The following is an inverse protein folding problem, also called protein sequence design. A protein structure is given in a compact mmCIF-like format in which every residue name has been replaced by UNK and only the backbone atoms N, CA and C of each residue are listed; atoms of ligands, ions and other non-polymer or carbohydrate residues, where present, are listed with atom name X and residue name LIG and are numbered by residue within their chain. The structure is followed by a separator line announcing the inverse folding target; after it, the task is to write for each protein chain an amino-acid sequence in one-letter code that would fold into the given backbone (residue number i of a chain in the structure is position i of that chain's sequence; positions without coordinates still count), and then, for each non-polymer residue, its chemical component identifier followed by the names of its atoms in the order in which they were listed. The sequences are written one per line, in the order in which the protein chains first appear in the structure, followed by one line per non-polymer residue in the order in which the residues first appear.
data_IF_603668229621
#
_entry.id   IF_603668229621
#
_cell.length_a   1.000
_cell.length_b   1.000
_cell.length_c   1.000
_cell.angle_alpha   90.00
_cell.angle_beta   90.00
_cell.angle_gamma   90.00
#
_symmetry.space_group_name_H-M   'P 1'
#
loop_
_entity.id
_entity.type
_entity.pdbx_description
1 polymer ?
#
# COMPACT_ATOMS: atom_id res chain seq x y z
N UNK A 1 25.48 -3.84 7.51
CA UNK A 1 24.98 -5.06 6.71
C UNK A 1 24.48 -6.34 7.15
N UNK A 2 24.84 -6.77 8.20
CA UNK A 2 24.21 -7.74 9.16
C UNK A 2 23.21 -8.01 10.08
N UNK A 3 23.09 -6.56 10.03
CA UNK A 3 22.22 -6.60 11.48
C UNK A 3 20.72 -6.58 10.80
N UNK A 4 20.12 -8.13 11.72
CA UNK A 4 18.21 -8.08 11.58
C UNK A 4 17.54 -7.34 12.28
N UNK A 5 18.07 -5.90 13.03
CA UNK A 5 17.37 -5.18 13.74
C UNK A 5 17.27 -3.87 12.99
N UNK A 6 18.30 -3.39 13.02
CA UNK A 6 18.67 -1.95 12.04
C UNK A 6 19.26 -2.01 10.87
N UNK A 7 18.60 -1.62 9.91
CA UNK A 7 18.91 -1.73 8.33
C UNK A 7 18.59 -0.36 7.92
N UNK A 8 19.81 0.20 6.65
CA UNK A 8 19.82 1.75 6.02
C UNK A 8 18.74 1.34 5.35
N UNK A 9 17.32 2.09 5.28
CA UNK A 9 15.97 2.19 4.24
C UNK A 9 16.37 3.07 2.80
N UNK A 10 16.01 1.61 2.02
CA UNK A 10 16.48 2.22 0.55
C UNK A 10 15.32 3.07 -0.52
N UNK A 11 14.42 2.98 0.89
CA UNK A 11 13.57 3.75 -0.10
C UNK A 11 13.83 5.29 0.03
N UNK A 12 15.06 5.54 1.05
CA UNK A 12 15.65 6.54 0.95
C UNK A 12 16.83 7.09 -0.17
N UNK A 13 17.02 6.14 -0.72
CA UNK A 13 18.37 6.28 -1.46
C UNK A 13 17.84 6.60 -3.02
N UNK A 14 18.73 7.42 -3.68
CA UNK A 14 18.40 7.93 -5.38
C UNK A 14 17.26 8.90 -5.12
N UNK A 15 16.84 9.73 -4.13
CA UNK A 15 15.91 11.04 -4.15
C UNK A 15 17.23 11.91 -5.12
N UNK A 16 16.86 12.50 -6.17
CA UNK A 16 17.15 13.09 -7.06
C UNK A 16 16.52 15.12 -6.07
N UNK A 17 17.40 15.76 -6.67
CA UNK A 17 17.01 17.28 -6.51
C UNK A 17 15.57 17.74 -6.71
N UNK A 18 15.42 16.75 -8.11
CA UNK A 18 13.87 17.53 -8.78
C UNK A 18 12.93 16.37 -8.32
N UNK A 19 12.00 16.67 -8.10
CA UNK A 19 11.15 15.54 -8.33
C UNK A 19 10.76 14.80 -9.42
N UNK A 20 10.69 13.73 -9.19
CA UNK A 20 10.19 12.94 -10.51
C UNK A 20 9.27 13.31 -11.05
N UNK A 21 8.00 13.43 -12.02
CA UNK A 21 7.22 14.07 -12.27
C UNK A 21 6.21 13.01 -12.08
N UNK A 22 4.61 13.41 -11.32
CA UNK A 22 3.86 12.25 -11.41
C UNK A 22 3.35 11.77 -12.66
N UNK A 23 3.26 10.63 -12.98
CA UNK A 23 2.51 9.97 -14.03
C UNK A 23 1.46 9.52 -13.61
N UNK A 24 0.39 9.16 -14.79
CA UNK A 24 -0.88 8.29 -14.58
C UNK A 24 -0.46 7.08 -14.11
N UNK A 25 -1.07 6.07 -13.03
CA UNK A 25 -0.84 4.76 -12.76
C UNK A 25 -1.76 3.75 -13.78
N UNK A 26 -1.27 3.39 -14.53
CA UNK A 26 -1.76 2.54 -15.41
C UNK A 26 -1.45 1.26 -15.77
N UNK A 27 -2.79 -0.03 -15.57
CA UNK A 27 -2.63 -1.33 -15.93
C UNK A 27 -2.36 -1.72 -14.56
N UNK A 28 -3.24 -0.91 -13.72
CA UNK A 28 -2.35 -1.29 -11.89
C UNK A 28 -3.36 -2.54 -11.44
N UNK A 29 -2.91 -3.33 -10.58
CA UNK A 29 -3.39 -4.56 -9.98
C UNK A 29 -4.12 -4.68 -8.59
N UNK A 30 -5.25 -5.37 -8.06
CA UNK A 30 -5.72 -4.94 -6.69
C UNK A 30 -4.56 -6.45 -6.43
N UNK A 31 -3.82 -5.69 -5.14
CA UNK A 31 -3.28 -6.51 -4.21
C UNK A 31 -4.01 -7.33 -2.89
N UNK A 32 -4.63 -6.24 -2.63
CA UNK A 32 -5.56 -6.15 -1.27
C UNK A 32 -6.78 -5.91 -2.10
N UNK A 33 -8.25 -6.19 -1.33
CA UNK A 33 -9.42 -6.02 -1.17
C UNK A 33 -10.13 -6.00 0.03
N UNK A 34 -10.56 -5.44 0.93
CA UNK A 34 -10.91 -5.45 2.44
C UNK A 34 -12.30 -4.94 2.47
N UNK A 35 -12.78 -5.02 3.46
CA UNK A 35 -14.13 -4.59 3.64
C UNK A 35 -14.04 -3.45 4.85
N UNK A 36 -14.94 -3.55 5.40
CA UNK A 36 -15.22 -2.20 6.57
C UNK A 36 -13.98 -2.17 7.62
N UNK A 37 -13.48 -0.97 8.34
CA UNK A 37 -13.14 -1.38 9.27
C UNK A 37 -11.61 -1.62 9.64
N UNK A 38 -11.00 -2.10 8.64
CA UNK A 38 -9.71 -2.38 8.72
C UNK A 38 -8.42 -1.19 9.43
N UNK A 39 -7.96 -2.01 10.58
CA UNK A 39 -7.64 -1.31 11.43
C UNK A 39 -5.64 -1.07 11.07
N UNK A 40 -4.79 -0.37 11.61
CA UNK A 40 -3.11 -0.35 11.03
C UNK A 40 -2.54 -1.21 11.94
N UNK A 41 -3.26 -2.49 12.72
CA UNK A 41 -2.48 -3.38 13.05
C UNK A 41 -2.98 -4.28 12.11
N UNK A 42 -4.08 -4.36 11.64
CA UNK A 42 -4.39 -5.24 10.16
C UNK A 42 -3.33 -4.96 8.83
N UNK A 43 -3.10 -3.58 8.97
CA UNK A 43 -1.76 -3.34 8.01
C UNK A 43 -0.34 -3.42 8.28
N UNK A 44 -0.32 -3.05 9.40
CA UNK A 44 0.90 -3.18 9.79
C UNK A 44 0.88 -3.84 11.22
N UNK A 45 1.15 -5.22 11.40
CA UNK A 45 0.75 -5.77 12.12
C UNK A 45 2.14 -5.40 13.30
N UNK A 46 2.24 -5.65 14.92
CA UNK A 46 3.40 -5.36 15.62
C UNK A 46 3.43 -6.63 16.76
N UNK A 47 2.43 -7.62 16.57
CA UNK A 47 3.07 -8.62 17.90
C UNK A 47 3.82 -10.17 17.11
N UNK A 48 3.99 -11.24 17.31
CA UNK A 48 4.73 -12.02 17.21
C UNK A 48 4.24 -12.68 15.58
N UNK A 49 5.39 -13.38 14.83
CA UNK A 49 4.84 -13.82 13.35
C UNK A 49 5.85 -15.30 13.24
N UNK A 50 5.06 -16.16 12.39
CA UNK A 50 5.61 -17.78 12.00
C UNK A 50 6.55 -17.74 11.80
N UNK A 51 7.42 -18.64 11.32
CA UNK A 51 8.61 -19.30 10.93
C UNK A 51 8.09 -19.42 9.34
N UNK A 52 7.35 -19.75 9.29
CA UNK A 52 6.89 -20.02 7.54
C UNK A 52 6.95 -18.97 6.72
N UNK A 53 6.17 -17.82 7.46
CA UNK A 53 5.74 -16.62 7.03
C UNK A 53 6.84 -15.90 6.24
N UNK A 54 6.83 -15.30 4.99
CA UNK A 54 7.55 -14.29 4.47
C UNK A 54 8.92 -13.99 5.39
N UNK A 55 8.49 -12.94 6.35
CA UNK A 55 9.77 -12.15 7.49
C UNK A 55 10.29 -13.52 8.45
N UNK A 56 9.62 -14.64 9.07
CA UNK A 56 10.57 -15.48 9.09
C UNK A 56 11.64 -16.32 8.62
N UNK A 57 10.98 -16.73 7.12
CA UNK A 57 11.96 -17.17 5.93
C UNK A 57 12.91 -16.05 6.41
N UNK A 58 12.97 -14.78 5.45
CA UNK A 58 13.80 -13.93 5.88
C UNK A 58 15.02 -13.79 7.14
N UNK A 59 14.61 -14.16 8.23
CA UNK A 59 15.33 -14.13 9.52
C UNK A 59 15.67 -15.31 9.37
N UNK A 60 15.65 -16.82 9.14
CA UNK A 60 16.27 -17.55 9.46
C UNK A 60 17.31 -17.51 7.99
N UNK A 61 17.17 -17.27 6.70
CA UNK A 61 17.93 -17.21 6.22
C UNK A 61 19.04 -16.57 6.37
N UNK A 62 18.93 -15.40 7.25
CA UNK A 62 20.00 -14.52 7.70
C UNK A 62 20.25 -15.28 9.06
N UNK A 63 20.16 -16.41 9.40
CA UNK A 63 20.82 -17.12 10.55
C UNK A 63 19.84 -17.32 12.05
N UNK A 64 18.97 -16.24 12.05
CA UNK A 64 18.44 -16.10 13.28
C UNK A 64 16.88 -16.81 13.14
N UNK A 65 17.21 -17.40 14.78
CA UNK A 65 16.70 -18.76 14.97
C UNK A 65 14.83 -18.46 15.14
N UNK A 66 14.22 -19.02 15.12
CA UNK A 66 12.46 -18.81 15.90
C UNK A 66 12.72 -18.24 17.39
N UNK A 67 13.26 -19.00 18.06
CA UNK A 67 12.90 -18.43 19.56
C UNK A 67 13.60 -16.61 19.41
N UNK A 68 14.37 -16.37 18.73
CA UNK A 68 15.07 -14.73 18.56
C UNK A 68 14.39 -14.06 18.24
N UNK A 69 13.42 -14.10 17.15
CA UNK A 69 12.68 -13.38 16.03
C UNK A 69 12.33 -12.06 16.85
N UNK A 70 11.83 -12.38 18.09
CA UNK A 70 10.99 -10.83 18.34
C UNK A 70 9.40 -10.92 18.06
N UNK A 71 9.21 -9.87 18.14
CA UNK A 71 8.10 -9.25 17.69
C UNK A 71 8.33 -8.19 16.11
N UNK A 72 7.31 -7.79 15.58
CA UNK A 72 7.36 -7.07 14.24
C UNK A 72 8.10 -5.14 14.77
N UNK A 73 6.40 -5.20 16.34
CA UNK A 73 6.89 -3.69 16.44
C UNK A 73 8.59 -3.92 17.26
N UNK A 74 9.65 -4.89 17.34
CA UNK A 74 10.80 -4.65 18.10
C UNK A 74 11.63 -4.78 16.35
N UNK A 75 11.23 -5.08 14.97
CA UNK A 75 12.14 -5.23 13.99
C UNK A 75 12.01 -3.91 13.34
N UNK A 76 11.18 -3.00 13.72
CA UNK A 76 10.85 -1.64 13.12
C UNK A 76 11.94 -0.76 12.42
N UNK A 77 13.00 -0.86 12.87
CA UNK A 77 13.79 -0.33 11.89
C UNK A 77 14.72 -1.13 10.80
N UNK A 78 14.21 -2.43 10.62
CA UNK A 78 14.88 -3.34 9.34
C UNK A 78 13.35 -3.35 8.63
N UNK A 79 13.56 -2.68 7.37
CA UNK A 79 12.22 -2.37 6.15
C UNK A 79 12.26 -3.76 5.35
N UNK A 80 13.25 -4.66 5.60
CA UNK A 80 13.33 -6.00 5.11
C UNK A 80 12.21 -6.76 5.95
N UNK A 81 11.90 -6.88 6.83
CA UNK A 81 10.88 -7.42 8.02
C UNK A 81 9.68 -6.64 8.12
N UNK A 82 9.94 -5.31 7.90
CA UNK A 82 8.28 -4.81 8.26
C UNK A 82 7.85 -4.66 6.87
N UNK A 83 8.16 -4.67 5.41
CA UNK A 83 7.46 -4.72 4.13
C UNK A 83 6.73 -6.04 4.12
N UNK A 84 7.46 -7.49 4.67
CA UNK A 84 7.05 -8.56 4.79
C UNK A 84 6.06 -8.76 5.43
N UNK A 85 5.82 -8.07 6.76
CA UNK A 85 4.78 -8.20 7.20
C UNK A 85 3.87 -7.43 7.05
N UNK A 86 3.87 -6.67 6.20
CA UNK A 86 2.72 -5.54 5.66
C UNK A 86 1.59 -6.49 5.08
N UNK A 87 0.67 -6.20 5.57
CA UNK A 87 -0.96 -7.08 5.48
C UNK A 87 -0.55 -8.63 6.01
N UNK A 88 0.21 -8.90 6.25
CA UNK A 88 0.85 -10.17 7.42
C UNK A 88 -0.11 -10.31 8.63
N UNK A 89 -1.02 -9.44 9.06
CA UNK A 89 -2.17 -10.18 10.29
C UNK A 89 -2.54 -11.26 10.18
N UNK A 90 -2.79 -12.23 11.05
CA UNK A 90 -3.45 -13.44 10.78
C UNK A 90 -4.98 -13.29 10.55
N UNK A 91 -5.75 -12.32 11.03
CA UNK A 91 -6.94 -12.09 11.62
C UNK A 91 -7.40 -11.44 9.80
N UNK A 92 -6.30 -11.02 9.00
CA UNK A 92 -6.44 -10.43 7.79
C UNK A 92 -7.48 -11.44 7.24
N UNK A 93 -8.32 -10.95 6.39
CA UNK A 93 -9.62 -11.80 5.27
C UNK A 93 -9.36 -11.02 4.12
N UNK A 94 -8.33 -11.16 2.95
CA UNK A 94 -8.35 -10.32 1.78
C UNK A 94 -9.22 -10.85 0.95
N UNK A 95 -10.51 -10.68 0.09
CA UNK A 95 -11.65 -10.77 -0.46
C UNK A 95 -11.36 -11.56 -2.10
N UNK A 96 -10.12 -10.98 -2.20
CA UNK A 96 -9.47 -11.46 -3.70
C UNK A 96 -8.98 -13.07 -3.55
N UNK A 97 -8.72 -13.38 -1.69
CA UNK A 97 -8.05 -14.73 -1.67
C UNK A 97 -9.13 -15.74 -0.41
N UNK A 98 -10.26 -15.71 -1.42
CA UNK A 98 -11.16 -16.06 -0.32
C UNK A 98 -10.97 -17.80 -0.17
N UNK A 99 -11.09 -17.86 1.33
CA UNK A 99 -11.01 -19.40 2.21
C UNK A 99 -9.39 -19.37 2.87
N UNK A 100 -8.63 -17.84 2.54
CA UNK A 100 -7.44 -17.82 3.65
C UNK A 100 -7.98 -17.10 4.87
N UNK A 101 -6.64 -17.16 5.52
CA UNK A 101 -6.80 -15.90 6.71
C UNK A 101 -5.15 -15.77 6.74
N UNK A 102 -4.50 -14.57 7.08
CA UNK A 102 -3.26 -13.56 7.11
C UNK A 102 -3.13 -13.05 5.75
N UNK A 103 -2.09 -13.03 5.44
CA UNK A 103 -1.35 -12.11 4.67
C UNK A 103 -1.06 -13.00 3.41
N UNK A 104 -2.26 -13.49 2.51
CA UNK A 104 -2.54 -13.80 1.49
C UNK A 104 -2.90 -13.04 0.33
N UNK A 105 -3.01 -13.23 -0.85
CA UNK A 105 -3.57 -12.86 -1.88
C UNK A 105 -3.37 -13.49 -3.50
N UNK A 106 -4.88 -13.32 -4.29
CA UNK A 106 -4.52 -14.02 -5.62
C UNK A 106 -3.17 -13.36 -6.14
N UNK A 107 -2.59 -13.56 -6.95
CA UNK A 107 -1.34 -13.23 -7.80
C UNK A 107 -2.30 -13.65 -9.21
N UNK A 108 -2.94 -12.39 -10.09
CA UNK A 108 -4.01 -12.63 -11.24
C UNK A 108 -4.04 -12.86 -12.51
N UNK A 109 -2.22 -12.63 -12.50
CA UNK A 109 -1.41 -13.56 -14.02
C UNK A 109 -1.24 -14.73 -13.93
N UNK A 110 -1.32 -15.29 -12.54
CA UNK A 110 -0.78 -16.92 -12.56
C UNK A 110 -1.74 -17.54 -11.98
N UNK A 111 -3.28 -16.82 -11.16
CA UNK A 111 -4.35 -17.08 -10.45
C UNK A 111 -3.89 -18.00 -9.19
N UNK A 112 -2.64 -18.27 -8.90
CA UNK A 112 -2.11 -18.85 -7.52
C UNK A 112 -2.80 -17.80 -6.56
N UNK A 113 -2.66 -18.41 -5.21
CA UNK A 113 -3.00 -17.67 -3.85
C UNK A 113 -1.80 -17.68 -3.26
N UNK A 114 -1.40 -16.64 -2.84
CA UNK A 114 0.45 -17.00 -2.57
C UNK A 114 0.55 -15.69 -1.38
N UNK A 115 1.54 -15.33 -0.39
CA UNK A 115 1.69 -14.01 -0.02
C UNK A 115 1.75 -12.72 -0.34
N UNK A 116 1.30 -11.50 0.11
CA UNK A 116 1.16 -10.51 -0.23
C UNK A 116 2.27 -10.06 -0.73
N UNK A 117 3.46 -10.64 -0.20
CA UNK A 117 4.78 -9.73 -0.28
C UNK A 117 5.06 -10.66 -1.66
N UNK A 118 5.01 -11.89 -1.59
CA UNK A 118 5.94 -12.56 -2.89
C UNK A 118 4.86 -11.99 -4.17
N UNK A 119 3.15 -11.95 -3.97
CA UNK A 119 2.68 -11.66 -5.05
C UNK A 119 3.04 -10.00 -5.33
N UNK A 120 3.48 -9.23 -4.33
CA UNK A 120 3.80 -8.20 -4.68
C UNK A 120 5.31 -7.95 -5.32
N UNK A 121 6.08 -8.77 -4.45
CA UNK A 121 7.70 -9.11 -5.82
C UNK A 121 7.61 -9.70 -7.18
N UNK A 122 7.07 -10.16 -7.48
CA UNK A 122 6.20 -10.74 -8.99
C UNK A 122 5.55 -9.99 -9.79
N UNK A 123 4.66 -8.55 -9.47
CA UNK A 123 4.03 -7.89 -10.29
C UNK A 123 4.99 -6.68 -10.10
N UNK A 124 6.14 -6.39 -9.34
CA UNK A 124 7.54 -5.28 -9.75
C UNK A 124 8.29 -5.89 -10.27
N UNK A 125 8.39 -7.35 -11.00
CA UNK A 125 9.57 -7.92 -11.63
C UNK A 125 8.33 -7.49 -13.33
N UNK A 126 7.07 -7.54 -13.16
CA UNK A 126 6.94 -7.32 -14.29
C UNK A 126 6.02 -5.82 -14.25
N UNK A 127 7.19 -5.04 -13.51
CA UNK A 127 6.27 -3.61 -13.72
C UNK A 127 5.10 -3.47 -13.10
N UNK A 128 4.15 -3.80 -12.74
CA UNK A 128 2.93 -3.50 -12.98
C UNK A 128 2.85 -2.73 -11.12
N UNK A 129 1.98 -1.88 -11.71
CA UNK A 129 1.06 -0.91 -10.77
C UNK A 129 0.73 -1.38 -9.70
N UNK A 130 0.32 -1.41 -8.25
CA UNK A 130 -0.70 -1.74 -6.94
C UNK A 130 -1.61 -0.84 -6.60
N UNK A 131 -2.61 -0.99 -6.29
CA UNK A 131 -4.10 -0.57 -5.74
C UNK A 131 -4.81 -1.69 -4.78
N UNK A 132 -5.37 -0.64 -3.63
CA UNK A 132 -5.95 -1.45 -2.50
C UNK A 132 -7.52 -0.64 -2.62
N UNK A 133 -8.17 -1.82 -2.50
CA UNK A 133 -9.81 -1.67 -2.62
C UNK A 133 -10.32 -1.92 -1.17
N UNK A 134 -11.04 -0.75 -0.60
CA UNK A 134 -11.47 -0.89 1.17
C UNK A 134 -12.52 -0.42 1.17
N UNK A 135 -13.52 -0.82 2.17
CA UNK A 135 -14.53 -0.18 3.17
C UNK A 135 -14.44 1.09 3.48
N UNK A 136 -15.12 1.30 4.51
CA UNK A 136 -15.21 2.56 5.75
C UNK A 136 -14.15 2.09 6.64
N UNK A 137 -13.87 3.49 6.75
CA UNK A 137 -12.76 3.80 7.85
C UNK A 137 -11.29 2.71 7.78
N UNK A 138 -11.40 2.82 6.69
CA UNK A 138 -9.89 2.11 6.46
C UNK A 138 -8.39 2.93 6.98
N UNK A 139 -7.78 2.08 7.70
CA UNK A 139 -6.69 2.55 8.71
C UNK A 139 -7.00 3.19 10.31
N UNK A 140 -8.05 2.32 10.26
CA UNK A 140 -8.68 3.30 12.16
C UNK A 140 -7.56 2.48 12.95
N UNK A 141 -7.58 2.98 13.89
CA UNK A 141 -6.78 2.69 15.70
C UNK A 141 -5.12 3.30 15.86
N UNK A 142 -4.43 2.67 16.48
CA UNK A 142 -3.38 3.60 16.67
C UNK A 142 -2.61 4.32 15.37
N UNK A 143 -1.39 4.92 15.51
CA UNK A 143 -0.72 5.62 14.09
C UNK A 143 0.95 4.76 13.80
N UNK A 144 0.66 4.01 12.87
CA UNK A 144 1.72 2.84 12.86
C UNK A 144 2.27 3.89 11.69
N UNK A 145 3.75 4.15 10.83
CA UNK A 145 4.34 4.35 10.23
C UNK A 145 4.55 3.31 9.23
N UNK A 146 4.67 2.69 9.63
CA UNK A 146 4.60 1.02 8.80
C UNK A 146 3.50 0.67 8.11
N UNK A 147 2.32 0.81 8.39
CA UNK A 147 1.18 1.12 7.62
C UNK A 147 1.01 1.52 6.46
N UNK A 148 1.94 3.11 6.26
CA UNK A 148 1.98 3.57 4.97
C UNK A 148 2.91 3.59 4.47
N UNK A 149 4.24 3.14 5.19
CA UNK A 149 5.49 2.38 3.98
C UNK A 149 5.52 1.33 3.63
N UNK A 150 5.16 0.57 4.61
CA UNK A 150 4.81 -0.91 3.94
C UNK A 150 4.00 -0.87 3.11
N UNK A 151 2.29 0.01 2.71
CA UNK A 151 2.23 0.26 1.53
C UNK A 151 3.01 0.24 0.43
N UNK A 152 3.52 1.11 0.73
CA UNK A 152 4.11 2.17 -0.49
C UNK A 152 5.35 1.04 -1.11
N UNK A 153 6.35 0.32 -0.13
CA UNK A 153 7.48 -0.77 -0.30
C UNK A 153 6.78 -1.86 -0.77
N UNK A 154 5.57 -2.19 -0.77
CA UNK A 154 4.75 -3.15 -1.72
C UNK A 154 4.39 -2.81 -2.94
N UNK A 155 4.75 -1.29 -3.11
CA UNK A 155 4.70 -1.28 -4.88
C UNK A 155 2.86 -0.64 -5.01
N UNK A 156 2.40 -0.76 -3.88
CA UNK A 156 1.24 0.23 -4.27
C UNK A 156 0.92 1.75 -4.21
N UNK A 157 0.14 1.98 -5.25
CA UNK A 157 0.39 3.53 -5.62
C UNK A 157 -0.41 4.31 -5.37
N UNK A 158 -2.43 3.48 -4.89
CA UNK A 158 -3.33 4.13 -5.30
C UNK A 158 -3.84 3.06 -3.58
N UNK A 159 -5.20 3.93 -3.03
CA UNK A 159 -5.69 3.19 -2.17
C UNK A 159 -7.22 4.30 -1.96
N UNK A 160 -8.04 3.12 -3.12
CA UNK A 160 -9.27 3.58 -2.85
C UNK A 160 -10.36 2.57 -2.50
N UNK A 161 -10.74 3.83 -1.56
CA UNK A 161 -11.56 3.60 -0.32
C UNK A 161 -12.97 3.97 0.14
N UNK A 162 -14.10 3.44 0.78
CA UNK A 162 -15.58 4.18 1.39
C UNK A 162 -15.40 5.31 1.77
N UNK A 163 -14.52 5.43 3.04
CA UNK A 163 -13.49 6.40 3.70
C UNK A 163 -12.49 5.96 4.30
N UNK A 164 -11.47 6.95 4.78
CA UNK A 164 -10.50 6.82 5.85
C UNK A 164 -10.52 7.23 7.24
N UNK A 165 -9.84 6.66 7.97
CA UNK A 165 -9.72 7.08 8.94
C UNK A 165 -8.17 8.62 8.77
N UNK A 166 -8.67 9.81 9.81
CA UNK A 166 -7.83 10.77 9.28
C UNK A 166 -6.27 10.80 9.15
N UNK A 167 -5.40 10.28 10.25
CA UNK A 167 -4.37 10.13 10.82
C UNK A 167 -3.50 9.27 9.50
N UNK A 168 -4.11 7.63 9.19
CA UNK A 168 -3.49 7.17 8.67
C UNK A 168 -4.20 7.43 6.70
N UNK A 169 -4.57 8.34 6.41
CA UNK A 169 -4.90 9.17 5.24
C UNK A 169 -3.95 9.95 5.52
N UNK A 170 -3.40 11.01 6.23
CA UNK A 170 -2.45 11.57 6.14
C UNK A 170 -0.72 11.08 5.97
N UNK A 171 -0.81 9.90 6.42
CA UNK A 171 0.08 9.14 6.28
C UNK A 171 0.94 8.43 5.04
N UNK A 172 -0.65 7.83 4.53
CA UNK A 172 -0.55 7.25 2.98
C UNK A 172 0.03 8.76 2.08
N UNK A 173 -0.35 10.13 1.67
CA UNK A 173 0.03 10.97 1.56
C UNK A 173 1.57 11.11 1.63
N UNK A 174 1.50 11.39 2.95
CA UNK A 174 3.00 11.52 3.31
C UNK A 174 4.07 10.60 2.66
N UNK A 175 3.41 9.25 2.78
CA UNK A 175 4.55 8.39 1.91
C UNK A 175 4.40 8.18 0.58
N UNK A 176 4.03 9.49 -0.38
CA UNK A 176 3.31 9.37 -1.87
C UNK A 176 1.93 8.45 -2.57
N UNK A 177 1.35 7.90 -1.13
CA UNK A 177 0.46 6.94 -2.23
C UNK A 177 -0.39 7.73 -2.18
N UNK A 178 -1.33 7.30 -2.88
CA UNK A 178 -2.64 8.44 -3.52
C UNK A 178 -3.50 7.83 -2.84
N UNK A 179 -4.69 8.32 -2.35
CA UNK A 179 -5.56 7.90 -1.07
C UNK A 179 -6.93 8.78 -2.15
N UNK A 180 -7.80 7.80 -2.48
CA UNK A 180 -9.47 8.28 -2.99
C UNK A 180 -10.50 7.64 -2.50
N UNK A 181 -11.89 7.88 -2.31
CA UNK A 181 -12.78 8.23 -1.95
C UNK A 181 -13.31 7.34 -3.41
N UNK A 182 -14.30 6.21 -3.17
CA UNK A 182 -15.18 5.99 -4.15
C UNK A 182 -16.14 7.22 -3.84
N UNK A 183 -17.09 7.29 -4.93
CA UNK A 183 -18.37 8.23 -5.39
C UNK A 183 -19.15 8.26 -4.39
N UNK A 184 -19.77 9.41 -3.25
CA UNK A 184 -20.68 8.96 -2.29
C UNK A 184 -21.83 8.39 -2.17
N UNK A 185 -22.13 7.35 -1.25
CA UNK A 185 -22.73 6.51 -1.55
C UNK A 185 -22.26 4.84 -2.23
N UNK A 186 -20.98 4.73 -2.98
CA UNK A 186 -20.61 3.92 -3.79
C UNK A 186 -19.63 3.42 -2.67
N UNK A 187 -19.13 1.91 -3.36
CA UNK A 187 -18.14 1.46 -2.66
C UNK A 187 -17.90 -0.01 -3.93
N UNK A 188 -16.57 -0.58 -3.54
CA UNK A 188 -16.42 -1.48 -4.46
C UNK A 188 -17.51 -2.56 -5.07
N UNK A 189 -18.25 -2.80 -3.87
CA UNK A 189 -19.30 -4.05 -4.63
C UNK A 189 -20.68 -3.63 -4.63
N UNK A 190 -20.91 -2.59 -5.05
CA UNK A 190 -22.25 -1.30 -5.32
C UNK A 190 -21.59 -1.18 -6.58
N UNK A 191 -20.36 -1.04 -7.26
CA UNK A 191 -19.60 -0.93 -8.64
C UNK A 191 -19.49 -1.99 -9.46
N UNK A 192 -19.74 -3.00 -8.19
CA UNK A 192 -19.51 -4.68 -9.48
C UNK A 192 -17.85 -4.72 -9.32
N UNK A 193 -16.95 -4.61 -8.48
CA UNK A 193 -15.22 -4.71 -8.88
C UNK A 193 -15.31 -5.64 -7.43
N UNK A 194 -14.72 -7.05 -8.59
CA UNK A 194 -14.55 -8.22 -7.72
C UNK A 194 -13.28 -8.41 -7.45
N UNK A 195 -12.19 -6.97 -8.23
CA UNK A 195 -10.74 -6.83 -7.66
C UNK A 195 -10.02 -7.86 -8.77
N UNK A 196 -10.45 -8.66 -9.77
CA UNK A 196 -9.84 -9.36 -10.89
C UNK A 196 -9.02 -8.01 -11.94
N UNK A 197 -9.91 -6.85 -12.06
CA UNK A 197 -9.67 -5.79 -12.57
C UNK A 197 -8.68 -5.48 -12.67
N UNK A 198 -8.17 -4.72 -13.94
CA UNK A 198 -7.21 -3.28 -13.82
C UNK A 198 -7.61 -2.34 -13.43
N UNK A 199 -6.68 -0.96 -12.85
CA UNK A 199 -7.09 0.24 -12.93
C UNK A 199 -6.29 0.70 -13.61
N UNK A 200 -7.07 2.07 -14.41
CA UNK A 200 -6.38 2.82 -15.11
C UNK A 200 -6.84 4.14 -14.17
N UNK A 201 -5.93 5.07 -13.86
CA UNK A 201 -6.35 6.16 -12.22
C UNK A 201 -5.08 7.26 -13.51
N UNK A 202 -5.42 8.47 -14.24
CA UNK A 202 -5.14 9.91 -14.72
C UNK A 202 -4.28 10.47 -13.46
N UNK A 203 -3.39 9.82 -12.83
CA UNK A 203 -3.03 10.77 -11.55
C UNK A 203 -1.97 11.81 -12.53
N UNK A 204 -2.33 13.17 -11.32
CA UNK A 204 -1.41 14.48 -12.55
C UNK A 204 -0.47 15.29 -11.40
N UNK A 205 0.46 15.58 -12.03
CA UNK A 205 0.81 16.81 -10.97
C UNK A 205 0.03 18.06 -10.64
N UNK A 206 -0.93 18.31 -11.46
CA UNK A 206 -2.07 19.36 -10.86
C UNK A 206 -3.38 18.95 -10.05
N UNK A 207 -3.56 17.97 -9.46
CA UNK A 207 -4.19 17.50 -8.51
C UNK A 207 -4.79 18.81 -8.09
N UNK A 208 -5.80 19.12 -7.52
CA UNK A 208 -6.56 19.88 -6.60
C UNK A 208 -6.69 19.08 -5.41
N UNK A 209 -6.76 19.86 -4.29
CA UNK A 209 -7.69 19.37 -3.53
C UNK A 209 -8.90 18.87 -3.36
N UNK A 210 -9.28 17.85 -2.75
CA UNK A 210 -10.47 17.50 -3.00
C UNK A 210 -11.32 17.06 -4.37
N UNK A 211 -10.60 17.28 -4.81
CA UNK A 211 -10.90 17.13 -6.89
C UNK A 211 -11.54 15.88 -7.03
N UNK A 212 -12.08 15.91 -7.92
CA UNK A 212 -12.73 14.49 -9.49
C UNK A 212 -11.49 13.76 -9.92
N UNK A 213 -11.42 12.55 -10.02
CA UNK A 213 -11.05 11.71 -11.14
C UNK A 213 -11.39 10.55 -11.46
N UNK A 214 -11.57 10.84 -12.77
CA UNK A 214 -12.24 9.62 -13.72
C UNK A 214 -11.15 8.29 -13.10
N UNK A 215 -11.33 7.19 -12.65
CA UNK A 215 -11.01 5.99 -12.73
C UNK A 215 -11.61 4.77 -13.59
N UNK A 216 -10.89 4.46 -14.44
CA UNK A 216 -11.35 3.14 -15.02
C UNK A 216 -11.23 1.87 -14.38
N UNK A 217 -12.10 0.73 -14.55
CA UNK A 217 -11.79 -0.46 -14.12
C UNK A 217 -12.06 -1.11 -15.09
N UNK A 218 -11.08 -2.07 -15.60
CA UNK A 218 -11.32 -3.16 -16.58
C UNK A 218 -11.14 -4.85 -16.42
N UNK A 219 -12.48 -4.97 -16.71
CA UNK A 219 -12.57 -6.58 -16.57
C UNK A 219 -11.62 -7.30 -17.56
N UNK A 220 -11.78 -8.43 -16.83
CA UNK A 220 -11.25 -10.23 -17.73
C UNK A 220 -11.95 -9.98 -18.96
N UNK A 221 -12.81 -9.92 -19.70
CA UNK A 221 -13.87 -10.10 -20.37
C UNK A 221 -13.44 -8.71 -21.22
N UNK A 222 -13.18 -7.69 -20.95
CA UNK A 222 -12.70 -6.32 -21.72
C UNK A 222 -13.80 -5.63 -21.25
N UNK A 223 -14.99 -5.63 -20.75
CA UNK A 223 -15.88 -4.87 -20.27
C UNK A 223 -15.29 -3.54 -19.47
N UNK A 224 -15.62 -2.31 -19.03
CA UNK A 224 -15.06 -1.29 -18.17
C UNK A 224 -15.98 -0.66 -17.05
N UNK A 225 -15.80 -0.36 -15.88
CA UNK A 225 -16.49 0.46 -15.03
C UNK A 225 -16.02 1.74 -14.79
N UNK A 226 -16.77 2.63 -15.60
CA UNK A 226 -16.03 4.28 -14.94
C UNK A 226 -16.63 4.91 -13.85
N UNK A 227 -16.15 5.34 -12.91
CA UNK A 227 -16.70 6.19 -11.78
C UNK A 227 -15.28 7.19 -11.59
N UNK A 228 -15.90 8.37 -10.50
CA UNK A 228 -15.76 9.49 -10.47
C UNK A 228 -15.26 9.46 -8.89
N UNK A 229 -13.66 8.99 -8.12
CA UNK A 229 -13.21 9.01 -7.24
C UNK A 229 -12.83 10.13 -6.89
N UNK A 230 -13.49 10.47 -5.61
CA UNK A 230 -12.72 11.94 -4.79
C UNK A 230 -11.44 11.49 -4.74
N UNK A 231 -10.26 12.37 -4.60
CA UNK A 231 -9.11 12.77 -3.98
C UNK A 231 -8.72 13.14 -3.00
N UNK A 232 -8.44 12.30 -2.19
CA UNK A 232 -8.22 12.55 -0.77
C UNK A 232 -6.80 13.00 -0.42
N UNK A 233 -6.28 14.03 -1.18
CA UNK A 233 -5.88 15.05 -0.73
C UNK A 233 -6.34 16.15 -0.23
N UNK A 234 -6.39 16.55 0.83
CA UNK A 234 -7.07 17.20 1.67
C UNK A 234 -6.93 18.81 1.84
N UNK A 235 -5.27 19.00 1.89
CA UNK A 235 -4.86 20.65 1.72
C UNK A 235 -3.80 20.70 0.47
N UNK A 236 -3.62 22.16 -0.20
CA UNK A 236 -2.22 22.04 -1.09
C UNK A 236 -1.04 21.78 -0.54
N UNK A 237 -0.58 21.86 0.94
CA UNK A 237 0.92 21.02 1.41
C UNK A 237 0.20 19.56 1.08
N UNK A 238 -0.49 18.56 1.29
CA UNK A 238 -0.58 17.56 0.95
C UNK A 238 -0.67 16.98 -0.52
N UNK A 239 -1.05 18.12 -1.41
CA UNK A 239 -0.53 18.25 -2.63
C UNK A 239 0.45 18.49 -3.08
N UNK A 240 1.64 19.12 -2.64
CA UNK A 240 2.95 19.44 -2.56
C UNK A 240 3.64 18.28 -2.07
N UNK A 241 3.33 17.56 -0.91
CA UNK A 241 3.67 16.51 -0.48
C UNK A 241 3.46 15.53 -1.30
N UNK A 242 2.57 14.79 -1.99
CA UNK A 242 2.25 13.84 -3.36
C UNK A 242 3.27 14.12 -4.55
N UNK A 243 3.07 15.38 -4.61
CA UNK A 243 4.14 15.71 -6.16
C UNK A 243 5.47 15.44 -5.87
N UNK A 244 6.11 15.63 -4.48
CA UNK A 244 7.43 15.33 -4.45
C UNK A 244 7.95 13.80 -4.12
N UNK A 245 6.57 12.94 -4.24
CA UNK A 245 7.16 11.53 -4.32
C UNK A 245 6.69 11.12 -1.91
N UNK A 246 6.52 12.22 -1.66
CA UNK A 246 5.70 12.06 0.01
C UNK A 246 6.96 12.90 0.88
N UNK A 247 6.33 13.60 2.30
CA UNK A 247 6.73 13.71 3.03
C UNK A 247 8.49 14.53 2.98
N UNK A 248 9.17 13.04 3.32
CA UNK A 248 10.61 12.98 3.36
C UNK A 248 11.77 13.44 2.14
N UNK A 249 11.26 12.88 0.98
CA UNK A 249 11.48 13.59 -0.35
C UNK A 249 11.52 15.50 -0.18
N UNK A 250 10.46 15.63 -0.08
CA UNK A 250 9.97 17.04 0.42
C UNK A 250 10.84 17.65 1.32
N UNK A 251 10.79 17.25 2.51
CA UNK A 251 11.87 17.94 3.84
C UNK A 251 13.52 17.43 2.76
N UNK A 252 14.00 16.65 2.58
CA UNK A 252 15.02 16.47 1.93
C UNK A 252 15.55 17.32 0.90
N UNK A 253 14.69 17.88 0.14
CA UNK A 253 15.25 18.65 -1.21
C UNK A 253 15.11 20.23 -0.52
N UNK A 254 13.89 20.69 0.22
CA UNK A 254 13.93 22.31 0.84
C UNK A 254 15.31 22.26 2.37
N UNK A 255 16.25 21.02 2.44
CA UNK A 255 16.75 21.40 3.21
C UNK A 255 18.44 21.39 2.70
N UNK A 256 18.22 20.85 1.18
CA UNK A 256 19.33 21.16 0.36
C UNK A 256 19.17 22.41 -0.01
N UNK A 257 18.35 22.74 -0.27
CA UNK A 257 18.02 24.27 -0.81
C UNK A 257 18.00 25.12 -0.02
N UNK A 258 18.37 25.22 1.43
CA UNK A 258 19.07 25.99 2.34
C UNK A 258 20.17 26.09 2.39
#
# INVERSE_FOLDING_TARGET
DSSTYIRLPSFLEGIESEPTPIGPIHDARVLVKVGDSVTTDHISPAGAFPHHGPAGQYLLDNGVQPRDFNSFGSRRGNHEVMVRGTFANIRMRNQIAPGTEGGFTTHFPSGEVTSIYEASNRYREDSTSLVVLAGSAYGTGSSRDWAAKGTLLLGVRAVIATSFERIHRSNLVGMGVLPLNFPEGEDADSLGLDGSESFDIPARADLEPMSSIPVTATRSDGSAVEFEAVVRLDTPVEVEYYRNGGILPTVLRNLAEA
#
